data_IF_385847032502
#
_entry.id   IF_385847032502
#
_cell.length_a   1.000
_cell.length_b   1.000
_cell.length_c   1.000
_cell.angle_alpha   90.00
_cell.angle_beta   90.00
_cell.angle_gamma   90.00
#
_symmetry.space_group_name_H-M   'P 1'
#
loop_
_entity.id
_entity.type
_entity.pdbx_description
1 polymer ?
#
# COMPACT_ATOMS: atom_id res chain seq x y z
N UNK A 1 -14.22 45.68 5.30
CA UNK A 1 -13.14 44.76 5.91
C UNK A 1 -13.30 43.61 6.68
N UNK A 2 -14.12 43.59 8.00
CA UNK A 2 -14.48 42.44 8.63
C UNK A 2 -15.01 41.41 7.92
N UNK A 3 -16.23 41.96 7.07
CA UNK A 3 -16.97 40.66 6.15
C UNK A 3 -16.08 39.60 5.52
N UNK A 4 -15.22 40.54 4.95
CA UNK A 4 -13.84 39.87 4.04
C UNK A 4 -13.27 38.96 4.51
N UNK A 5 -12.42 39.19 5.40
CA UNK A 5 -11.44 38.37 6.66
C UNK A 5 -12.32 37.37 7.30
N UNK A 6 -13.27 37.50 7.43
CA UNK A 6 -14.46 37.00 7.87
C UNK A 6 -14.82 35.23 6.78
N UNK A 7 -15.13 35.62 5.54
CA UNK A 7 -15.42 35.04 4.65
C UNK A 7 -14.05 34.14 4.21
N UNK A 8 -13.03 34.81 4.49
CA UNK A 8 -11.68 34.39 3.50
C UNK A 8 -11.27 33.52 5.05
N UNK A 9 -10.99 33.06 6.36
CA UNK A 9 -11.17 32.27 7.53
C UNK A 9 -11.71 31.30 7.25
N UNK A 10 -13.39 31.51 7.01
CA UNK A 10 -13.96 29.94 6.70
C UNK A 10 -13.33 29.39 5.14
N UNK A 11 -12.96 30.27 4.12
CA UNK A 11 -12.95 29.11 2.96
C UNK A 11 -11.39 28.71 3.51
N UNK A 12 -10.72 29.66 3.84
CA UNK A 12 -9.25 28.45 4.70
C UNK A 12 -9.40 27.67 4.98
N UNK A 13 -10.56 27.29 6.13
CA UNK A 13 -10.38 25.81 6.74
C UNK A 13 -11.08 25.34 5.97
N UNK A 14 -11.64 25.49 4.94
CA UNK A 14 -12.38 24.17 3.91
C UNK A 14 -11.16 23.39 3.07
N UNK A 15 -10.39 24.60 2.44
CA UNK A 15 -8.68 24.03 2.01
C UNK A 15 -8.36 23.18 2.66
N UNK A 16 -8.14 23.20 4.06
CA UNK A 16 -7.26 22.01 4.51
C UNK A 16 -7.30 20.88 4.65
N UNK A 17 -8.86 20.41 3.69
CA UNK A 17 -8.98 18.28 3.86
C UNK A 17 -8.51 18.70 2.36
N UNK A 18 -7.75 18.92 1.63
CA UNK A 18 -7.15 18.21 0.13
C UNK A 18 -6.02 17.38 0.02
N UNK A 19 -5.73 17.48 1.50
CA UNK A 19 -4.33 16.50 1.95
C UNK A 19 -4.50 14.83 1.79
N UNK A 20 -5.01 14.66 1.58
CA UNK A 20 -5.74 13.01 1.42
C UNK A 20 -5.37 11.88 0.28
N UNK A 21 -4.53 12.78 -0.57
CA UNK A 21 -3.36 11.84 -2.00
C UNK A 21 -3.26 10.81 -1.35
N UNK A 22 -2.53 10.87 -0.11
CA UNK A 22 -1.41 9.51 0.70
C UNK A 22 -1.87 8.58 0.85
N UNK A 23 -3.40 8.58 1.31
CA UNK A 23 -4.25 7.65 2.07
C UNK A 23 -4.75 6.55 1.67
N UNK A 24 -4.74 6.43 0.27
CA UNK A 24 -5.55 5.52 -0.89
C UNK A 24 -4.71 4.19 -1.19
N UNK A 25 -3.92 4.21 -1.09
CA UNK A 25 -3.44 2.80 -1.66
C UNK A 25 -2.56 2.00 -0.65
N UNK A 26 -3.31 0.90 -0.41
CA UNK A 26 -2.91 -0.12 1.06
C UNK A 26 -2.90 -1.46 0.65
N UNK A 27 -2.50 -2.65 1.13
CA UNK A 27 -2.63 -3.93 0.94
C UNK A 27 -3.91 -4.14 1.07
N UNK A 28 -5.19 -4.80 0.66
CA UNK A 28 -6.45 -4.81 0.48
C UNK A 28 -5.99 -6.91 0.77
N UNK A 29 -5.39 -7.30 0.67
CA UNK A 29 -5.30 -8.75 1.22
C UNK A 29 -3.85 -9.30 0.69
N UNK A 30 -3.38 -10.30 1.63
CA UNK A 30 -2.24 -10.97 1.05
C UNK A 30 -2.33 -12.93 1.27
N UNK A 31 -2.05 -13.43 0.85
CA UNK A 31 -1.78 -15.03 1.04
C UNK A 31 -0.31 -15.57 0.85
N UNK A 32 0.17 -15.78 2.62
CA UNK A 32 -0.44 -15.95 3.52
C UNK A 32 -1.17 -14.01 3.84
N UNK A 33 -1.87 -14.53 4.96
CA UNK A 33 -2.32 -13.09 5.90
C UNK A 33 -0.93 -12.99 6.31
N UNK A 34 -1.17 -11.80 6.76
CA UNK A 34 -0.26 -10.85 7.88
C UNK A 34 -0.44 -12.05 9.31
N UNK A 35 0.47 -12.36 9.55
CA UNK A 35 0.53 -12.56 11.07
C UNK A 35 -0.17 -14.06 10.90
N UNK A 36 -0.31 -14.90 9.55
CA UNK A 36 -0.87 -16.26 9.51
C UNK A 36 0.79 -17.39 9.75
N UNK A 37 -0.28 -17.82 10.98
CA UNK A 37 1.10 -19.36 11.20
C UNK A 37 0.47 -20.33 10.59
N UNK A 38 1.70 -20.52 9.70
CA UNK A 38 1.60 -21.99 8.57
C UNK A 38 2.64 -23.43 9.07
N UNK A 39 1.53 -24.25 9.19
CA UNK A 39 1.44 -25.18 9.04
C UNK A 39 2.55 -26.23 7.99
N UNK A 40 2.89 -25.67 6.63
CA UNK A 40 3.88 -25.45 5.86
C UNK A 40 4.00 -24.67 5.18
N UNK A 41 5.27 -25.14 4.36
CA UNK A 41 5.47 -23.77 2.87
C UNK A 41 4.48 -23.68 2.05
N UNK A 42 4.09 -22.39 2.05
CA UNK A 42 2.56 -21.89 1.52
C UNK A 42 3.47 -22.17 -0.65
N UNK A 43 2.42 -22.75 -1.33
CA UNK A 43 2.85 -22.79 -2.79
C UNK A 43 3.24 -21.34 -3.56
N UNK A 44 2.45 -20.02 -2.82
CA UNK A 44 2.27 -19.14 -3.55
C UNK A 44 2.45 -17.92 -2.37
N UNK A 45 3.24 -16.68 -2.80
CA UNK A 45 3.06 -15.49 -2.30
C UNK A 45 1.67 -14.11 -3.63
N UNK A 46 0.64 -14.46 -2.41
CA UNK A 46 -0.39 -13.04 -3.65
C UNK A 46 -0.11 -11.57 -2.75
N UNK A 47 -0.45 -10.98 -3.30
CA UNK A 47 -0.68 -9.74 -2.65
C UNK A 47 -1.64 -8.79 -3.66
N UNK A 48 -3.21 -8.25 -2.71
CA UNK A 48 -3.58 -7.56 -3.14
C UNK A 48 -3.79 -5.68 -2.88
N UNK A 49 -3.63 -4.95 -3.78
CA UNK A 49 -3.68 -3.50 -3.58
C UNK A 49 -5.41 -3.23 -3.93
N UNK A 50 -5.58 -1.90 -3.16
CA UNK A 50 -6.52 -1.05 -3.11
C UNK A 50 -6.77 -0.56 -4.37
N UNK A 51 -5.82 -0.36 -4.94
CA UNK A 51 -5.71 0.32 -6.37
C UNK A 51 -4.23 0.10 -7.24
N UNK A 52 -4.15 0.14 -8.40
CA UNK A 52 -3.71 -0.11 -9.24
C UNK A 52 -2.17 0.19 -8.89
N UNK A 53 -0.62 -0.56 -8.32
CA UNK A 53 -0.02 0.00 -8.03
C UNK A 53 1.57 -0.49 -9.46
N UNK A 54 2.60 -0.25 -9.39
CA UNK A 54 3.77 -0.72 -10.09
C UNK A 54 4.52 -1.68 -8.95
N UNK A 55 4.62 -2.83 -8.73
CA UNK A 55 5.10 -3.33 -7.81
C UNK A 55 6.90 -3.75 -8.48
N UNK A 56 7.86 -3.03 -7.23
CA UNK A 56 9.29 -2.69 -7.91
C UNK A 56 9.87 -3.89 -7.06
N UNK A 57 9.70 -4.33 -5.81
CA UNK A 57 10.65 -5.57 -5.07
C UNK A 57 9.27 -6.14 -4.07
N UNK A 58 9.61 -7.11 -3.89
CA UNK A 58 9.39 -7.98 -2.42
C UNK A 58 10.56 -8.60 -2.04
N UNK A 59 10.25 -8.67 -0.39
CA UNK A 59 11.67 -9.24 0.35
C UNK A 59 10.82 -10.36 0.69
N UNK A 60 11.23 -11.74 0.31
CA UNK A 60 11.47 -12.45 1.59
C UNK A 60 12.04 -12.72 2.39
N UNK A 61 12.11 -12.95 4.19
CA UNK A 61 12.61 -12.74 4.76
C UNK A 61 12.79 -14.31 5.52
N UNK A 62 13.97 -14.67 6.24
CA UNK A 62 13.40 -16.28 7.32
C UNK A 62 13.09 -15.48 8.57
N UNK A 63 13.32 -16.63 9.57
CA UNK A 63 13.05 -16.17 10.86
C UNK A 63 14.71 -15.47 11.72
N UNK A 64 15.91 -15.70 10.89
CA UNK A 64 16.63 -14.90 11.31
C UNK A 64 17.20 -13.54 10.53
N UNK A 65 16.32 -13.08 9.56
CA UNK A 65 16.18 -12.04 9.15
C UNK A 65 17.04 -11.89 7.85
N UNK A 66 17.52 -13.32 7.28
CA UNK A 66 18.14 -13.23 6.15
C UNK A 66 17.09 -13.28 5.20
N UNK A 67 17.66 -12.58 3.79
CA UNK A 67 16.98 -12.62 2.33
C UNK A 67 16.63 -14.08 1.85
N UNK A 68 16.13 -14.36 1.82
CA UNK A 68 15.46 -15.83 0.60
C UNK A 68 14.93 -14.91 -0.68
N UNK A 69 16.40 -16.15 -1.40
CA UNK A 69 16.03 -15.75 -3.15
C UNK A 69 14.73 -16.37 -3.08
N UNK A 70 13.75 -16.52 -4.47
CA UNK A 70 12.80 -17.18 -4.55
C UNK A 70 12.34 -16.61 -5.93
N UNK A 71 13.22 -16.11 -6.55
CA UNK A 71 13.26 -15.57 -8.40
C UNK A 71 12.06 -14.32 -8.56
N UNK A 72 11.61 -13.15 -7.61
CA UNK A 72 10.69 -12.23 -8.16
C UNK A 72 11.36 -11.54 -9.10
N UNK A 73 10.73 -11.44 -9.46
CA UNK A 73 11.35 -10.40 -11.31
C UNK A 73 9.93 -8.77 -10.70
N UNK A 74 10.42 -7.77 -11.28
CA UNK A 74 9.50 -7.08 -11.18
C UNK A 74 8.64 -7.00 -12.21
N UNK A 75 7.44 -6.90 -12.05
CA UNK A 75 6.26 -6.54 -13.18
C UNK A 75 6.48 -5.05 -13.75
N UNK A 76 6.42 -5.19 -14.90
CA UNK A 76 6.50 -3.70 -15.88
C UNK A 76 5.13 -3.27 -15.66
N UNK A 77 3.79 -3.74 -15.77
CA UNK A 77 2.72 -3.39 -15.67
C UNK A 77 2.13 -2.95 -14.35
N UNK A 78 0.74 -1.87 -14.47
CA UNK A 78 0.33 -1.95 -13.12
C UNK A 78 -0.67 -2.27 -13.05
N UNK A 79 -0.57 -3.43 -12.31
CA UNK A 79 -1.68 -4.02 -11.46
C UNK A 79 -2.24 -4.03 -10.04
N UNK A 80 -3.15 -4.49 -9.52
CA UNK A 80 -3.84 -4.53 -8.32
C UNK A 80 -3.09 -5.73 -7.83
N UNK A 81 -3.16 -6.79 -8.39
CA UNK A 81 -3.51 -8.19 -8.17
C UNK A 81 -1.60 -8.67 -8.50
N UNK A 82 -0.99 -9.00 -7.59
CA UNK A 82 0.37 -9.92 -8.17
C UNK A 82 0.46 -10.89 -7.17
N UNK A 83 0.87 -12.16 -8.07
CA UNK A 83 1.24 -13.30 -7.13
C UNK A 83 2.35 -14.26 -7.50
#
# INVERSE_FOLDING_TARGET
MKALVKSFAIFSVLLSSVALAHEAIEIKSSTPSKNAMLMEAPMELSVSFTKGVRLIKVVLKDSEGAKVDFGFEPPKEVATDYS
#
